data_IF_495955193663
#
_entry.id   IF_495955193663
#
_cell.length_a   1.000
_cell.length_b   1.000
_cell.length_c   1.000
_cell.angle_alpha   90.00
_cell.angle_beta   90.00
_cell.angle_gamma   90.00
#
_symmetry.space_group_name_H-M   'P 1'
#
loop_
_entity.id
_entity.type
_entity.pdbx_description
1 polymer ?
#
# COMPACT_ATOMS: atom_id res chain seq x y z
N UNK A 1 -12.67 -4.12 8.14
CA UNK A 1 -13.10 -5.19 7.24
C UNK A 1 -12.66 -6.70 8.46
N UNK A 2 -14.04 -7.54 8.18
CA UNK A 2 -13.51 -8.72 9.17
C UNK A 2 -13.56 -10.19 8.38
N UNK A 3 -12.48 -10.66 8.77
CA UNK A 3 -12.45 -12.11 8.23
C UNK A 3 -12.85 -13.41 9.50
N UNK A 4 -13.65 -13.88 8.75
CA UNK A 4 -14.25 -14.95 9.84
C UNK A 4 -13.62 -16.00 9.44
N UNK A 5 -12.80 -17.34 10.21
CA UNK A 5 -12.38 -18.35 10.24
C UNK A 5 -12.19 -19.48 11.27
N UNK A 6 -12.98 -20.37 11.42
CA UNK A 6 -13.00 -21.47 12.38
C UNK A 6 -13.53 -20.64 13.81
N UNK A 7 -14.32 -19.81 14.02
CA UNK A 7 -14.98 -18.94 14.88
C UNK A 7 -14.26 -17.58 15.58
N UNK A 8 -13.03 -17.23 15.04
CA UNK A 8 -11.93 -16.49 15.27
C UNK A 8 -12.33 -15.52 14.28
N UNK A 9 -12.33 -14.08 14.77
CA UNK A 9 -12.76 -13.24 13.69
C UNK A 9 -11.27 -11.90 13.85
N UNK A 10 -10.70 -11.70 12.73
CA UNK A 10 -9.62 -10.61 12.37
C UNK A 10 -10.14 -9.42 11.82
N UNK A 11 -10.18 -7.70 12.61
CA UNK A 11 -10.39 -6.98 11.98
C UNK A 11 -9.38 -5.92 11.33
N UNK A 12 -9.41 -5.65 10.15
CA UNK A 12 -8.12 -4.55 9.85
C UNK A 12 -9.58 -3.32 9.82
N UNK A 13 -8.60 -1.97 10.58
CA UNK A 13 -9.01 -0.93 10.52
C UNK A 13 -8.51 -0.14 9.45
N UNK A 14 -8.87 0.54 8.38
CA UNK A 14 -8.60 1.73 7.48
C UNK A 14 -8.58 3.15 8.07
N UNK A 15 -7.82 3.98 7.79
CA UNK A 15 -7.97 5.31 8.04
C UNK A 15 -8.41 5.80 6.37
N UNK A 16 -9.71 6.48 6.98
CA UNK A 16 -9.84 7.12 5.87
C UNK A 16 -9.91 8.41 5.32
N UNK A 17 -9.81 9.59 4.47
CA UNK A 17 -10.14 10.94 4.11
C UNK A 17 -11.69 11.64 4.53
N UNK A 18 -11.46 12.45 5.10
CA UNK A 18 -12.49 13.82 4.86
C UNK A 18 -13.34 14.27 3.58
N UNK A 19 -11.92 14.36 3.08
CA UNK A 19 -12.39 15.48 2.04
C UNK A 19 -11.74 14.60 0.90
N UNK A 20 -12.22 15.02 -0.55
CA UNK A 20 -12.16 14.51 -1.97
C UNK A 20 -10.88 14.65 -1.95
N UNK A 21 -10.15 14.05 -3.28
CA UNK A 21 -8.92 14.17 -3.74
C UNK A 21 -7.67 13.55 -3.60
N UNK A 22 -8.16 12.86 -2.21
CA UNK A 22 -6.91 12.43 -1.11
C UNK A 22 -7.12 11.24 -1.21
N UNK A 23 -6.01 10.23 -0.75
CA UNK A 23 -6.01 8.81 -0.03
C UNK A 23 -4.73 9.00 0.89
N UNK A 24 -5.53 8.34 2.09
CA UNK A 24 -5.15 7.60 2.67
C UNK A 24 -4.29 6.43 3.77
N UNK A 25 -2.88 6.39 3.58
CA UNK A 25 -1.96 5.51 4.06
C UNK A 25 -1.92 5.36 5.69
N UNK A 26 -1.88 4.02 6.23
CA UNK A 26 -1.26 4.28 7.32
C UNK A 26 -2.18 4.36 8.73
N UNK A 27 -1.69 5.48 9.91
CA UNK A 27 -2.79 4.88 11.06
C UNK A 27 -3.90 3.64 10.91
N UNK A 28 -3.21 2.50 10.63
CA UNK A 28 -4.57 1.34 10.90
C UNK A 28 -4.02 0.37 11.85
N UNK A 29 -4.70 -0.97 12.02
CA UNK A 29 -4.79 -1.58 13.42
C UNK A 29 -5.79 -2.67 12.49
N UNK A 30 -4.61 -3.77 13.25
CA UNK A 30 -5.82 -5.20 13.63
C UNK A 30 -5.49 -5.41 14.80
N UNK A 31 -7.30 -5.99 14.60
CA UNK A 31 -7.66 -6.36 16.41
C UNK A 31 -8.38 -7.94 15.50
N UNK A 32 -7.73 -8.63 16.54
CA UNK A 32 -8.42 -10.35 16.87
C UNK A 32 -9.33 -10.46 18.68
N UNK A 33 -10.19 -10.95 17.56
CA UNK A 33 -11.60 -11.48 18.54
C UNK A 33 -11.38 -12.59 18.82
N UNK A 34 -11.49 -13.39 19.99
CA UNK A 34 -12.04 -14.59 20.38
C UNK A 34 -13.07 -14.89 19.74
N UNK A 35 -13.49 -16.31 20.06
CA UNK A 35 -14.66 -17.03 19.73
C UNK A 35 -15.50 -16.37 20.09
N UNK A 36 -16.16 -15.81 21.63
CA UNK A 36 -16.70 -14.85 22.13
C UNK A 36 -17.31 -13.67 22.09
N UNK A 37 -16.19 -13.27 21.30
CA UNK A 37 -16.33 -11.51 20.66
C UNK A 37 -15.51 -10.58 21.49
N UNK A 38 -14.78 -11.04 22.81
CA UNK A 38 -14.13 -10.31 22.92
C UNK A 38 -12.32 -10.02 22.36
N UNK A 39 -12.01 -8.57 22.74
CA UNK A 39 -10.43 -8.49 21.97
C UNK A 39 -9.89 -9.41 22.21
N UNK A 40 -8.77 -10.02 21.56
CA UNK A 40 -7.71 -11.13 21.77
C UNK A 40 -6.35 -10.05 21.74
N UNK A 41 -6.26 -9.23 20.64
CA UNK A 41 -5.29 -8.33 20.70
C UNK A 41 -5.25 -7.27 20.26
N UNK A 42 -4.45 -6.00 19.66
CA UNK A 42 -4.69 -5.11 19.03
C UNK A 42 -3.50 -5.34 18.45
N UNK A 43 -2.63 -4.70 17.36
CA UNK A 43 -1.66 -4.87 16.77
C UNK A 43 -1.73 -3.50 15.57
N UNK A 44 -1.31 -2.33 16.16
CA UNK A 44 -0.67 -0.66 15.04
C UNK A 44 -0.16 -1.55 14.04
N UNK A 45 -0.53 -1.33 12.77
CA UNK A 45 0.59 -1.83 11.86
C UNK A 45 1.48 -0.37 11.23
N UNK A 46 0.73 -0.17 11.18
CA UNK A 46 1.38 1.66 10.53
C UNK A 46 1.21 2.70 12.05
N UNK A 47 2.36 3.22 12.74
CA UNK A 47 2.51 4.29 13.35
C UNK A 47 2.13 5.90 12.59
N UNK A 48 2.41 6.08 11.07
CA UNK A 48 2.75 7.42 10.65
C UNK A 48 1.22 7.35 10.18
N UNK A 49 0.98 7.97 9.47
CA UNK A 49 -0.26 8.42 8.05
C UNK A 49 0.32 9.25 7.45
N UNK A 50 -0.06 8.57 5.96
CA UNK A 50 0.57 9.27 4.70
C UNK A 50 -0.71 9.96 3.98
N UNK A 51 -0.91 10.87 3.24
CA UNK A 51 -1.77 11.52 2.07
C UNK A 51 -1.06 11.51 0.63
N UNK A 52 -1.66 10.67 0.16
CA UNK A 52 -1.36 11.02 -1.72
C UNK A 52 -2.57 11.61 -2.21
N UNK A 53 -2.35 12.49 -3.16
CA UNK A 53 -3.05 12.98 -4.05
C UNK A 53 -3.64 11.84 -5.03
N UNK A 54 -5.06 12.31 -5.04
CA UNK A 54 -5.51 10.60 -5.88
C UNK A 54 -5.15 11.10 -7.56
N UNK A 55 -4.26 12.59 -7.71
CA UNK A 55 -4.47 13.35 -9.62
C UNK A 55 -6.16 13.59 -9.83
N UNK A 56 -5.32 14.17 -11.16
CA UNK A 56 -7.06 15.05 -11.97
C UNK A 56 -6.67 14.39 -13.17
N UNK A 57 -7.50 13.47 -13.01
CA UNK A 57 -8.42 12.98 -14.34
C UNK A 57 -8.41 13.38 -15.16
N UNK A 58 -8.95 15.31 -15.36
CA UNK A 58 -9.04 16.33 -16.58
C UNK A 58 -7.66 16.74 -16.64
N UNK A 59 -6.96 16.74 -15.83
CA UNK A 59 -5.05 17.21 -16.27
C UNK A 59 -4.12 16.43 -16.38
N UNK A 60 -4.02 15.77 -18.03
CA UNK A 60 -3.12 14.74 -17.94
C UNK A 60 -1.65 15.38 -17.40
N UNK A 61 -1.34 16.71 -17.66
CA UNK A 61 -0.12 16.93 -17.48
C UNK A 61 0.14 16.91 -15.55
N UNK A 62 -1.08 16.88 -14.67
CA UNK A 62 -0.95 16.53 -13.42
C UNK A 62 -1.19 14.86 -12.91
N UNK A 63 -1.16 14.20 -13.82
CA UNK A 63 -1.13 12.59 -13.63
C UNK A 63 -0.35 12.39 -12.43
N UNK A 64 -0.59 11.64 -11.48
CA UNK A 64 0.20 11.13 -10.58
C UNK A 64 0.25 9.50 -10.96
N UNK A 65 1.70 8.94 -11.78
CA UNK A 65 1.73 7.50 -12.47
C UNK A 65 1.84 6.64 -11.33
N UNK A 66 2.65 7.30 -9.79
CA UNK A 66 3.39 6.04 -9.24
C UNK A 66 2.79 6.58 -7.51
N UNK A 67 2.05 5.96 -6.77
CA UNK A 67 2.63 6.35 -5.65
C UNK A 67 3.38 5.41 -4.51
N UNK A 68 4.93 6.16 -4.31
CA UNK A 68 5.77 5.63 -3.62
C UNK A 68 5.65 6.11 -1.96
N UNK A 69 5.98 4.81 -0.88
CA UNK A 69 6.06 5.23 0.34
C UNK A 69 7.02 4.26 0.95
N UNK A 70 7.33 4.49 1.93
CA UNK A 70 8.55 3.81 3.00
C UNK A 70 8.43 2.98 3.64
N UNK A 71 8.82 1.97 4.37
CA UNK A 71 8.52 1.31 5.40
C UNK A 71 9.62 1.70 6.44
N UNK A 72 9.30 2.01 7.84
CA UNK A 72 10.10 2.33 8.67
C UNK A 72 11.13 0.26 9.08
N UNK A 73 12.38 0.41 8.82
CA UNK A 73 13.03 -0.22 9.26
C UNK A 73 12.60 -0.99 10.75
N UNK A 74 12.59 -2.78 10.17
CA UNK A 74 12.02 -3.50 11.41
C UNK A 74 10.95 -3.80 12.03
N UNK A 75 9.75 -3.06 10.63
CA UNK A 75 8.63 -3.50 11.18
C UNK A 75 8.05 -4.28 9.94
N UNK A 76 7.56 -4.65 8.69
CA UNK A 76 7.03 -4.97 7.91
C UNK A 76 7.58 -5.29 6.69
N UNK A 77 8.17 -6.02 5.88
CA UNK A 77 8.87 -6.18 5.16
C UNK A 77 8.71 -5.98 3.57
N UNK A 78 7.35 -5.78 3.55
CA UNK A 78 6.78 -6.32 2.26
C UNK A 78 5.42 -4.88 2.07
N UNK A 79 5.06 -4.53 1.40
CA UNK A 79 3.42 -4.45 1.71
C UNK A 79 2.25 -4.56 2.03
N UNK A 80 2.06 -3.88 3.56
CA UNK A 80 0.68 -4.99 3.86
C UNK A 80 -0.33 -4.93 3.54
N UNK A 81 -1.46 -5.90 4.07
CA UNK A 81 -2.42 -6.18 3.98
C UNK A 81 -3.09 -5.08 3.41
N UNK A 82 -3.58 -3.71 4.90
CA UNK A 82 -3.82 -2.72 4.77
C UNK A 82 -3.34 -1.59 3.52
N UNK A 83 -2.11 -1.59 2.98
CA UNK A 83 -1.80 -0.94 2.04
C UNK A 83 -2.98 -1.25 0.70
N UNK A 84 -2.70 -2.55 0.52
CA UNK A 84 -3.16 -3.29 -0.67
C UNK A 84 -4.86 -2.95 -0.54
N UNK A 85 -5.59 -3.23 0.43
CA UNK A 85 -7.04 -2.89 0.53
C UNK A 85 -7.15 -1.49 0.36
N UNK A 86 -6.08 -0.67 1.15
CA UNK A 86 -6.55 0.96 0.17
C UNK A 86 -6.00 1.35 -1.25
N UNK A 87 -5.35 0.46 -1.86
CA UNK A 87 -5.05 1.00 -3.22
C UNK A 87 -6.34 0.38 -4.00
N UNK A 88 -6.59 -1.05 -3.68
CA UNK A 88 -7.63 -1.57 -4.30
C UNK A 88 -8.85 -0.59 -3.60
N UNK A 89 -9.23 -0.59 -2.80
CA UNK A 89 -10.10 0.77 -2.60
C UNK A 89 -10.68 1.83 -3.18
N UNK A 90 -9.08 2.63 -3.35
CA UNK A 90 -9.37 4.25 -4.12
C UNK A 90 -8.56 4.31 -5.94
N UNK A 91 -7.71 3.47 -6.51
CA UNK A 91 -6.96 2.84 -7.57
C UNK A 91 -8.26 3.57 -8.42
N UNK A 92 -9.64 3.27 -8.67
CA UNK A 92 -10.76 3.10 -9.42
C UNK A 92 -10.94 4.79 -9.66
N UNK A 93 -10.50 5.80 -8.32
CA UNK A 93 -10.97 6.97 -8.54
C UNK A 93 -9.61 7.96 -8.55
N UNK A 94 -8.16 6.85 -8.55
CA UNK A 94 -6.66 8.28 -8.72
C UNK A 94 -6.36 7.90 -9.74
N UNK A 95 -5.36 8.47 -10.90
CA UNK A 95 -4.61 8.38 -11.90
C UNK A 95 -3.51 7.70 -11.73
N UNK A 96 -3.42 6.82 -10.26
CA UNK A 96 -2.42 5.62 -10.15
C UNK A 96 -2.22 4.69 -11.31
N UNK A 97 -0.77 4.65 -12.00
CA UNK A 97 -0.59 2.85 -12.31
C UNK A 97 0.48 1.93 -11.40
N UNK A 98 1.07 2.61 -10.33
CA UNK A 98 1.45 1.31 -9.59
C UNK A 98 1.50 2.33 -8.20
N UNK A 99 0.83 1.28 -7.25
CA UNK A 99 1.75 1.78 -5.50
C UNK A 99 2.97 0.85 -5.39
N UNK A 100 3.50 1.79 -4.99
CA UNK A 100 5.07 0.91 -4.99
C UNK A 100 5.61 1.49 -2.89
N UNK A 101 6.06 0.05 -2.34
CA UNK A 101 6.13 0.22 -1.43
C UNK A 101 7.65 0.00 -0.90
N UNK A 102 8.54 0.17 -0.57
CA UNK A 102 10.13 0.34 -0.18
C UNK A 102 10.32 -0.47 1.22
N UNK A 103 11.09 -1.34 1.45
CA UNK A 103 11.67 -1.45 2.82
C UNK A 103 13.12 -1.33 2.63
N UNK A 104 13.86 -1.96 3.53
CA UNK A 104 15.39 -2.55 3.79
C UNK A 104 15.85 -3.32 2.43
N UNK A 105 15.32 -4.42 2.53
CA UNK A 105 15.47 -5.24 1.53
C UNK A 105 14.54 -5.81 0.52
N UNK A 106 13.49 -5.33 0.64
CA UNK A 106 12.44 -5.61 -0.28
C UNK A 106 11.49 -4.52 -0.94
N UNK A 107 11.33 -4.43 -2.78
CA UNK A 107 10.37 -3.75 -3.15
C UNK A 107 9.16 -4.31 -3.56
N UNK A 108 7.99 -3.29 -2.82
CA UNK A 108 6.90 -3.96 -3.58
C UNK A 108 5.84 -3.35 -3.83
N UNK A 109 5.45 -3.97 -5.31
CA UNK A 109 5.26 -3.33 -6.00
C UNK A 109 3.69 -3.70 -6.45
N UNK A 110 2.56 -2.88 -6.48
CA UNK A 110 1.14 -2.89 -6.76
C UNK A 110 0.97 -2.41 -8.43
N UNK A 111 0.53 -3.62 -9.18
CA UNK A 111 0.22 -2.78 -10.83
C UNK A 111 -1.48 -2.45 -10.25
N UNK A 112 -2.07 -1.40 -10.81
CA UNK A 112 -3.63 -1.20 -11.01
C UNK A 112 -4.20 -1.19 -11.34
N UNK A 113 -3.60 -1.46 -13.00
CA UNK A 113 -4.28 -1.89 -13.96
C UNK A 113 -4.30 -3.63 -14.12
N UNK A 114 -3.33 -4.13 -13.74
CA UNK A 114 -3.41 -5.74 -13.58
C UNK A 114 -3.59 -6.17 -12.15
N UNK A 115 -4.09 -5.77 -11.31
CA UNK A 115 -4.49 -5.94 -9.53
C UNK A 115 -3.88 -7.02 -9.24
N UNK A 116 -2.36 -7.20 -9.22
CA UNK A 116 -1.35 -7.94 -9.08
C UNK A 116 -0.44 -7.31 -8.58
N UNK A 117 0.86 -8.05 -7.12
CA UNK A 117 1.39 -7.69 -6.59
C UNK A 117 2.33 -8.24 -7.15
N UNK A 118 3.94 -7.99 -7.33
CA UNK A 118 4.80 -8.30 -7.30
C UNK A 118 5.86 -7.76 -6.10
N UNK A 119 6.74 -8.48 -6.05
CA UNK A 119 7.65 -8.69 -4.71
C UNK A 119 9.60 -8.66 -5.14
N UNK A 120 10.02 -7.77 -5.11
CA UNK A 120 11.64 -8.01 -5.48
C UNK A 120 12.66 -7.79 -4.49
N UNK A 121 13.68 -7.85 -4.27
CA UNK A 121 14.71 -8.00 -3.72
C UNK A 121 15.05 -6.73 -4.30
N UNK A 122 16.10 -5.75 -3.06
CA UNK A 122 16.13 -4.58 -3.08
C UNK A 122 17.48 -4.86 -4.24
N UNK A 123 18.33 -5.38 -4.20
CA UNK A 123 19.19 -6.16 -5.15
C UNK A 123 19.13 -6.22 -6.99
N UNK A 124 17.56 -6.67 -6.71
CA UNK A 124 16.93 -7.27 -8.52
C UNK A 124 16.66 -5.61 -8.71
N UNK A 125 15.81 -5.07 -7.83
CA UNK A 125 15.25 -3.69 -8.47
C UNK A 125 16.56 -2.68 -8.93
N UNK A 126 17.81 -2.66 -7.93
CA UNK A 126 18.53 -2.11 -8.41
C UNK A 126 19.69 -2.27 -9.60
N UNK A 127 19.56 -3.70 -9.56
CA UNK A 127 20.07 -3.99 -11.08
C UNK A 127 18.95 -3.67 -11.95
N UNK A 128 17.66 -4.14 -12.44
CA UNK A 128 16.78 -3.38 -13.13
C UNK A 128 16.68 -1.75 -13.43
N UNK A 129 16.76 -1.55 -12.32
CA UNK A 129 16.69 0.12 -12.72
C UNK A 129 18.32 1.08 -13.17
N UNK A 130 19.25 0.03 -12.86
CA UNK A 130 20.95 0.31 -13.22
C UNK A 130 20.67 -0.10 -14.97
N UNK A 131 20.06 -0.78 -15.66
CA UNK A 131 19.98 -1.60 -16.84
C UNK A 131 19.38 -0.55 -17.77
N UNK A 132 17.99 0.09 -17.51
CA UNK A 132 17.12 1.01 -17.74
C UNK A 132 17.83 2.16 -18.03
N UNK A 133 18.63 2.93 -17.15
CA UNK A 133 19.30 4.01 -17.23
C UNK A 133 20.94 3.94 -18.09
N UNK A 134 21.04 3.11 -18.78
CA UNK A 134 22.28 2.65 -19.62
C UNK A 134 21.46 2.52 -21.14
N UNK A 135 19.95 2.42 -20.84
CA UNK A 135 19.60 2.03 -22.65
C UNK A 135 18.39 3.66 -22.90
N UNK A 136 18.90 4.64 -22.32
CA UNK A 136 18.23 5.66 -22.98
C UNK A 136 19.23 6.23 -23.90
N UNK A 137 18.13 6.51 -25.32
CA UNK A 137 18.64 6.89 -26.41
C UNK A 137 19.76 8.09 -26.22
N UNK A 138 20.88 7.94 -27.09
CA UNK A 138 21.63 9.42 -27.36
C UNK A 138 20.72 10.14 -28.34
#
# INVERSE_FOLDING_TARGET
>A
MPLIRGGHKRVYVLSAPKTDGVVLYGNDYLIDFDKTNQIASVKRIHNSLISASAGDKSDTAKTVLEFIHSHVEGKEPFMTATDICTTMLYQHLTTWKQSIVISKNYVSIWDCDKRLMFVLTMDAWKKIAGDQSSKKPQ
#
